data_IF_569701469383
#
_entry.id   IF_569701469383
#
_cell.length_a   1.000
_cell.length_b   1.000
_cell.length_c   1.000
_cell.angle_alpha   90.00
_cell.angle_beta   90.00
_cell.angle_gamma   90.00
#
_symmetry.space_group_name_H-M   'P 1'
#
loop_
_entity.id
_entity.type
_entity.pdbx_description
1 polymer ?
#
# COMPACT_ATOMS: atom_id res chain seq x y z
N UNK A 1 22.30 14.23 -22.91
CA UNK A 1 21.09 14.44 -22.08
C UNK A 1 19.96 13.60 -22.55
N UNK A 2 19.39 12.81 -21.68
CA UNK A 2 17.86 12.10 -22.15
C UNK A 2 16.63 13.19 -22.61
N UNK A 3 16.12 13.15 -23.62
CA UNK A 3 14.90 13.66 -23.80
C UNK A 3 14.34 14.20 -22.58
N UNK A 4 14.06 15.90 -22.58
CA UNK A 4 13.14 15.80 -21.58
C UNK A 4 11.73 15.14 -21.26
N UNK A 5 11.81 14.52 -20.67
CA UNK A 5 10.37 13.42 -20.32
C UNK A 5 9.05 13.94 -19.65
N UNK A 6 7.98 14.09 -20.25
CA UNK A 6 6.74 14.78 -19.36
C UNK A 6 5.67 14.11 -18.81
N UNK A 7 5.09 14.35 -18.31
CA UNK A 7 4.11 13.23 -17.20
C UNK A 7 3.57 12.62 -18.39
N UNK A 8 2.75 13.51 -19.15
CA UNK A 8 2.21 13.09 -20.73
C UNK A 8 2.51 11.93 -21.39
N UNK A 9 3.80 11.76 -21.40
CA UNK A 9 4.86 10.60 -21.89
C UNK A 9 4.38 9.23 -21.43
N UNK A 10 4.59 9.46 -19.96
CA UNK A 10 4.66 8.11 -18.96
C UNK A 10 2.89 8.16 -18.56
N UNK A 11 2.68 9.06 -17.92
CA UNK A 11 1.13 8.75 -17.39
C UNK A 11 -0.20 8.08 -17.77
N UNK A 12 -0.47 6.98 -17.16
CA UNK A 12 -1.79 5.96 -17.76
C UNK A 12 -3.25 7.28 -17.97
N UNK A 13 -3.61 6.91 -19.05
CA UNK A 13 -4.60 7.44 -19.55
C UNK A 13 -5.70 7.12 -19.46
N UNK A 14 -6.20 5.75 -19.67
CA UNK A 14 -7.08 5.18 -19.01
C UNK A 14 -7.27 4.96 -17.65
N UNK A 15 -7.57 5.93 -17.08
CA UNK A 15 -7.66 5.76 -15.72
C UNK A 15 -9.29 5.16 -15.18
N UNK A 16 -8.70 4.32 -14.11
CA UNK A 16 -9.93 3.12 -13.53
C UNK A 16 -10.01 4.59 -12.42
N UNK A 17 -11.53 5.07 -11.94
CA UNK A 17 -11.64 5.70 -11.12
C UNK A 17 -13.14 5.67 -10.37
N UNK A 18 -13.72 5.64 -9.21
CA UNK A 18 -14.79 5.82 -8.51
C UNK A 18 -15.35 7.32 -8.77
N UNK A 19 -16.79 7.44 -8.62
CA UNK A 19 -17.50 8.53 -8.97
C UNK A 19 -18.56 8.92 -7.51
N UNK A 20 -18.59 10.02 -7.24
CA UNK A 20 -19.75 10.65 -6.29
C UNK A 20 -21.02 10.80 -7.08
N UNK A 21 -21.91 10.48 -5.91
CA UNK A 21 -22.12 10.19 -4.72
C UNK A 21 -21.19 8.07 -5.34
N UNK A 22 -21.32 7.48 -4.00
CA UNK A 22 -20.69 6.11 -4.42
C UNK A 22 -20.61 6.05 -2.92
N UNK A 23 -20.59 4.27 -2.71
CA UNK A 23 -20.36 3.55 -1.68
C UNK A 23 -18.82 2.85 -1.47
N UNK A 24 -18.28 2.59 -0.25
CA UNK A 24 -17.48 1.63 0.10
C UNK A 24 -17.13 0.17 -0.70
N UNK A 25 -18.27 -0.42 -1.16
CA UNK A 25 -18.56 -1.67 -1.65
C UNK A 25 -18.39 -1.31 -3.34
N UNK A 26 -18.69 -0.47 -3.90
CA UNK A 26 -17.83 0.11 -5.38
C UNK A 26 -16.65 0.04 -5.23
N UNK A 27 -15.78 0.31 -4.35
CA UNK A 27 -14.80 0.96 -4.43
C UNK A 27 -13.86 -0.23 -4.46
N UNK A 28 -14.42 -1.00 -3.00
CA UNK A 28 -14.00 -2.44 -3.38
C UNK A 28 -13.74 -3.65 -4.08
N UNK A 29 -14.92 -3.32 -4.83
CA UNK A 29 -15.08 -4.06 -6.16
C UNK A 29 -13.78 -3.53 -7.18
N UNK A 30 -14.05 -2.46 -7.40
CA UNK A 30 -12.90 -1.30 -8.12
C UNK A 30 -11.68 -2.13 -8.02
N UNK A 31 -11.17 -2.02 -6.82
CA UNK A 31 -10.15 -2.11 -6.22
C UNK A 31 -9.38 -3.60 -6.00
N UNK A 32 -10.14 -4.48 -5.96
CA UNK A 32 -10.39 -6.19 -6.26
C UNK A 32 -10.23 -6.34 -8.04
N UNK A 33 -10.90 -5.93 -8.38
CA UNK A 33 -11.48 -6.45 -10.35
C UNK A 33 -10.10 -6.10 -11.04
N UNK A 34 -9.95 -4.63 -10.80
CA UNK A 34 -8.57 -3.66 -11.43
C UNK A 34 -6.95 -3.98 -10.72
N UNK A 35 -7.46 -4.73 -9.70
CA UNK A 35 -6.06 -5.09 -8.58
C UNK A 35 -4.94 -3.92 -8.47
N UNK A 36 -6.06 -2.35 -8.31
CA UNK A 36 -4.81 -1.48 -8.13
C UNK A 36 -5.20 -0.67 -5.94
N UNK A 37 -4.21 -0.28 -5.92
CA UNK A 37 -4.29 0.18 -4.17
C UNK A 37 -4.83 1.02 -3.89
N UNK A 38 -5.19 1.87 -4.86
CA UNK A 38 -6.43 2.90 -4.99
C UNK A 38 -6.77 4.03 -6.23
N UNK A 39 -7.43 4.49 -6.35
CA UNK A 39 -7.70 5.59 -6.90
C UNK A 39 -8.34 7.05 -7.10
N UNK A 40 -8.95 7.79 -8.43
CA UNK A 40 -9.20 8.94 -8.05
C UNK A 40 -10.98 8.80 -7.58
N UNK A 41 -11.06 9.67 -7.21
CA UNK A 41 -12.43 9.97 -7.31
C UNK A 41 -13.03 11.20 -7.87
N UNK A 42 -13.82 10.87 -8.70
CA UNK A 42 -14.72 12.30 -9.37
C UNK A 42 -15.69 12.24 -9.20
N UNK A 43 -15.90 13.87 -9.57
CA UNK A 43 -17.60 14.50 -9.16
C UNK A 43 -17.44 15.08 -10.82
N UNK A 44 -18.30 15.01 -11.50
CA UNK A 44 -18.62 16.27 -12.57
C UNK A 44 -17.25 16.29 -13.41
N UNK A 45 -16.98 14.87 -13.65
CA UNK A 45 -15.17 14.81 -13.96
C UNK A 45 -14.01 15.29 -13.97
N UNK A 46 -14.38 16.00 -12.42
CA UNK A 46 -13.47 16.48 -11.64
C UNK A 46 -12.76 15.74 -10.94
N UNK A 47 -11.71 15.65 -10.82
CA UNK A 47 -10.92 15.05 -9.44
C UNK A 47 -10.66 15.42 -8.04
N UNK A 48 -12.38 15.19 -7.48
CA UNK A 48 -12.55 15.43 -5.95
C UNK A 48 -11.74 15.19 -4.47
N UNK A 49 -11.21 13.74 -4.91
CA UNK A 49 -10.33 13.18 -4.00
C UNK A 49 -9.52 11.92 -4.68
N UNK A 50 -8.75 10.96 -3.26
CA UNK A 50 -8.53 10.06 -3.75
C UNK A 50 -8.78 9.13 -2.91
N UNK A 51 -9.06 7.51 -3.03
CA UNK A 51 -9.80 6.45 -2.08
C UNK A 51 -8.70 5.25 -2.22
N UNK A 52 -8.45 5.13 -1.38
CA UNK A 52 -7.23 3.90 -1.33
C UNK A 52 -7.32 2.56 -0.38
N UNK A 53 -6.66 1.43 -0.31
CA UNK A 53 -7.13 0.31 0.82
C UNK A 53 -6.95 0.81 2.14
N UNK A 54 -6.19 1.91 2.53
CA UNK A 54 -5.38 2.35 3.72
C UNK A 54 -6.82 3.20 4.31
N UNK A 55 -7.76 4.03 3.46
CA UNK A 55 -8.31 4.69 3.35
C UNK A 55 -9.71 3.86 4.20
N UNK A 56 -9.75 2.83 3.38
CA UNK A 56 -10.90 1.65 3.78
C UNK A 56 -10.75 0.64 5.03
N UNK A 57 -9.33 0.63 5.35
CA UNK A 57 -8.95 -0.32 6.19
C UNK A 57 -8.85 1.03 7.41
N UNK A 58 -8.40 2.22 7.32
CA UNK A 58 -8.81 2.96 8.57
C UNK A 58 -9.56 3.57 9.02
N UNK A 59 -11.03 3.16 8.23
CA UNK A 59 -12.26 4.07 8.72
C UNK A 59 -12.91 2.40 8.44
N UNK A 60 -13.45 1.24 8.81
CA UNK A 60 -13.96 -0.19 8.59
C UNK A 60 -15.44 0.51 8.60
N UNK A 61 -16.24 1.02 9.83
CA UNK A 61 -17.51 1.31 9.23
C UNK A 61 -18.11 2.18 8.31
N UNK A 62 -17.15 3.01 7.82
CA UNK A 62 -17.77 4.22 7.11
C UNK A 62 -18.24 3.42 5.81
N UNK A 63 -19.14 4.06 5.25
CA UNK A 63 -20.02 3.04 4.12
C UNK A 63 -19.74 4.23 2.89
N UNK A 64 -20.09 5.80 3.14
CA UNK A 64 -20.06 6.65 2.42
C UNK A 64 -18.08 7.10 1.75
N UNK A 65 -18.18 6.64 0.14
CA UNK A 65 -17.48 6.96 -0.32
C UNK A 65 -16.41 8.57 0.10
N UNK A 66 -17.44 9.56 -0.22
CA UNK A 66 -17.11 11.16 0.53
C UNK A 66 -16.53 11.37 1.51
N UNK A 67 -16.49 10.73 2.59
CA UNK A 67 -15.72 10.23 3.38
C UNK A 67 -15.17 9.50 4.14
N UNK A 68 -14.67 8.50 3.41
CA UNK A 68 -13.39 7.66 2.99
C UNK A 68 -12.40 8.05 2.35
N UNK A 69 -12.37 8.95 1.18
CA UNK A 69 -11.70 9.78 0.58
C UNK A 69 -10.94 10.71 1.61
N UNK A 70 -9.65 10.46 0.55
CA UNK A 70 -8.88 12.01 0.79
C UNK A 70 -8.78 12.92 -0.21
N UNK A 71 -9.88 14.06 0.43
CA UNK A 71 -10.74 15.28 0.09
C UNK A 71 -8.98 15.72 -1.04
N UNK A 72 -9.43 17.18 -2.02
CA UNK A 72 -8.49 17.94 -2.40
C UNK A 72 -7.12 17.35 -2.96
N UNK A 73 -7.21 16.11 -3.90
CA UNK A 73 -5.91 16.07 -4.22
C UNK A 73 -4.73 16.44 -4.79
N UNK A 74 -3.55 16.48 -4.23
CA UNK A 74 -2.56 17.36 -5.13
C UNK A 74 -2.60 16.41 -6.61
N UNK A 75 -2.51 17.28 -7.31
CA UNK A 75 -2.11 17.23 -9.02
C UNK A 75 -1.58 18.01 -9.54
N UNK A 76 -1.13 17.20 -11.22
CA UNK A 76 0.13 17.52 -11.96
C UNK A 76 -0.44 17.91 -13.16
N UNK A 77 0.28 18.91 -13.45
CA UNK A 77 0.28 19.02 -15.34
C UNK A 77 0.76 18.48 -16.07
N UNK A 78 0.31 17.91 -17.21
CA UNK A 78 0.51 16.60 -18.54
C UNK A 78 2.06 16.81 -19.05
N UNK A 79 2.15 18.65 -18.85
CA UNK A 79 3.57 19.19 -19.09
C UNK A 79 4.42 19.36 -18.66
N UNK A 80 3.81 19.00 -17.11
CA UNK A 80 5.43 18.82 -16.13
C UNK A 80 6.40 17.81 -16.68
N UNK A 81 7.59 18.08 -15.82
CA UNK A 81 8.73 17.49 -16.40
C UNK A 81 8.75 15.95 -15.37
N UNK A 82 9.24 15.04 -15.36
CA UNK A 82 9.10 13.58 -14.87
C UNK A 82 9.85 14.09 -13.41
N UNK A 83 10.86 15.00 -13.70
CA UNK A 83 11.89 15.51 -12.18
C UNK A 83 10.88 16.23 -11.20
N UNK A 84 9.80 16.93 -11.28
CA UNK A 84 8.92 17.16 -10.65
C UNK A 84 7.77 16.45 -10.04
N UNK A 85 7.72 15.62 -11.37
CA UNK A 85 6.43 14.79 -10.69
C UNK A 85 7.00 13.48 -9.61
N UNK A 86 8.31 13.68 -9.71
CA UNK A 86 9.17 12.64 -8.60
C UNK A 86 9.32 13.47 -7.05
N UNK A 87 9.74 14.74 -7.74
CA UNK A 87 9.78 15.93 -6.16
C UNK A 87 8.35 15.94 -5.64
N UNK A 88 7.14 15.73 -6.35
CA UNK A 88 5.80 16.10 -5.79
C UNK A 88 5.71 14.66 -4.99
N UNK A 89 5.95 13.85 -5.63
CA UNK A 89 5.40 12.48 -5.23
C UNK A 89 6.96 12.01 -3.71
N UNK A 90 7.48 12.71 -3.67
CA UNK A 90 8.49 12.76 -2.24
C UNK A 90 8.45 13.41 -1.63
N UNK A 91 7.81 14.80 -1.51
CA UNK A 91 7.92 15.80 -0.90
C UNK A 91 6.41 15.55 0.22
N UNK A 92 5.41 15.57 -0.54
CA UNK A 92 3.86 15.09 -0.15
C UNK A 92 4.01 13.82 0.52
N UNK A 93 4.87 12.46 0.34
CA UNK A 93 4.79 11.50 0.71
C UNK A 93 3.40 10.68 -0.06
N UNK A 94 3.27 10.86 -0.71
CA UNK A 94 1.82 10.08 -1.44
C UNK A 94 2.79 8.98 -3.16
N UNK A 95 1.76 8.69 -2.87
CA UNK A 95 2.24 7.29 -4.13
C UNK A 95 2.18 7.49 -5.53
N UNK A 96 0.75 8.28 -5.74
CA UNK A 96 0.21 8.44 -6.86
C UNK A 96 -0.68 10.26 -7.39
N UNK A 97 -0.22 10.40 -8.44
CA UNK A 97 -0.55 12.43 -8.37
C UNK A 97 -1.76 12.01 -10.20
N UNK A 98 -2.74 12.51 -9.72
CA UNK A 98 -3.87 12.97 -10.90
C UNK A 98 -3.34 13.86 -11.73
N UNK A 99 -3.38 13.44 -13.21
CA UNK A 99 -3.11 14.49 -13.64
C UNK A 99 -4.23 15.31 -14.21
N UNK A 100 -4.19 16.49 -14.38
CA UNK A 100 -5.40 17.64 -14.65
C UNK A 100 -4.83 18.50 -15.86
N UNK A 101 -5.79 18.76 -16.50
CA UNK A 101 -5.58 19.69 -17.93
C UNK A 101 -7.11 20.14 -17.57
N UNK A 102 -7.36 21.55 -18.09
CA UNK A 102 -7.98 22.63 -17.85
C UNK A 102 -9.22 22.07 -16.84
N UNK A 103 -8.90 21.62 -15.75
CA UNK A 103 -9.87 21.17 -14.81
C UNK A 103 -10.07 19.93 -14.94
N UNK A 104 -9.83 18.97 -15.66
CA UNK A 104 -10.39 17.35 -15.56
C UNK A 104 -9.29 16.40 -15.82
N UNK A 105 -9.74 15.61 -14.98
CA UNK A 105 -8.97 14.40 -15.33
C UNK A 105 -7.87 14.13 -16.74
N UNK A 106 -7.08 13.93 -16.91
CA UNK A 106 -6.53 13.49 -18.28
C UNK A 106 -5.66 12.16 -18.05
N UNK A 107 -5.29 11.81 -16.89
CA UNK A 107 -4.44 11.06 -16.47
C UNK A 107 -4.04 10.73 -15.21
N UNK A 108 -3.45 9.63 -14.70
CA UNK A 108 -3.19 9.33 -12.81
C UNK A 108 -1.27 8.82 -13.43
N UNK A 109 -0.30 9.54 -12.50
CA UNK A 109 0.86 9.07 -12.51
C UNK A 109 1.64 8.51 -11.14
N UNK A 110 1.89 7.53 -10.81
CA UNK A 110 2.28 6.54 -9.84
C UNK A 110 4.06 7.15 -9.52
N UNK A 111 4.74 6.29 -8.51
CA UNK A 111 6.31 5.92 -8.59
C UNK A 111 6.71 4.72 -9.49
N UNK A 112 5.58 4.14 -9.53
CA UNK A 112 5.94 2.69 -10.10
C UNK A 112 5.71 3.11 -12.05
N UNK A 113 5.20 3.97 -12.21
CA UNK A 113 5.06 4.60 -13.49
C UNK A 113 6.57 5.71 -13.43
N UNK A 114 7.06 6.65 -13.11
CA UNK A 114 8.56 7.00 -12.93
C UNK A 114 9.62 5.73 -13.19
N UNK A 115 9.32 5.32 -11.92
CA UNK A 115 10.60 3.81 -11.44
C UNK A 115 10.72 2.93 -12.60
N UNK A 116 9.25 3.15 -13.51
CA UNK A 116 9.28 2.19 -14.62
C UNK A 116 10.39 2.88 -15.80
N UNK A 117 10.04 4.42 -16.08
CA UNK A 117 10.75 5.39 -16.67
C UNK A 117 12.25 5.43 -15.80
N UNK A 118 12.82 5.43 -14.70
CA UNK A 118 14.06 4.76 -14.18
C UNK A 118 14.97 3.79 -14.87
N UNK A 119 14.05 2.41 -14.80
CA UNK A 119 14.63 1.07 -15.34
C UNK A 119 14.78 1.78 -16.70
N UNK A 120 14.28 2.25 -17.58
CA UNK A 120 14.94 2.05 -19.23
C UNK A 120 15.57 3.30 -19.34
N UNK A 121 16.36 4.61 -18.37
CA UNK A 121 17.48 5.26 -17.71
C UNK A 121 18.56 4.33 -17.86
N UNK A 122 19.83 5.19 -18.47
CA UNK A 122 21.30 4.69 -18.12
C UNK A 122 21.77 5.58 -17.11
N UNK A 123 21.28 5.49 -15.84
CA UNK A 123 21.67 5.89 -14.22
C UNK A 123 22.52 5.23 -13.74
N UNK A 124 23.80 4.93 -13.55
CA UNK A 124 24.99 3.98 -13.65
C UNK A 124 25.46 4.47 -11.57
N UNK A 125 24.69 5.54 -11.33
CA UNK A 125 25.33 5.96 -10.28
C UNK A 125 24.63 4.94 -9.03
N UNK A 126 25.47 4.08 -8.14
CA UNK A 126 25.42 3.45 -7.21
C UNK A 126 23.94 3.83 -6.37
N UNK A 127 23.35 2.45 -5.73
CA UNK A 127 22.24 3.05 -4.65
C UNK A 127 22.61 3.43 -3.48
N UNK A 128 23.98 3.00 -2.67
CA UNK A 128 24.22 3.70 -1.58
C UNK A 128 23.93 4.47 -1.04
N UNK A 129 24.36 5.78 -1.43
CA UNK A 129 23.49 7.17 -0.85
C UNK A 129 21.45 7.24 -0.58
N UNK A 130 20.68 6.41 -1.30
CA UNK A 130 19.50 6.52 -1.32
C UNK A 130 19.23 5.16 -0.36
N UNK A 131 20.00 4.08 -0.26
CA UNK A 131 19.06 3.00 0.61
C UNK A 131 18.89 3.33 2.24
N UNK A 132 17.91 3.01 2.89
CA UNK A 132 17.63 3.61 4.18
C UNK A 132 18.69 1.83 5.18
N UNK A 133 19.13 2.60 6.26
CA UNK A 133 20.21 1.80 6.58
C UNK A 133 19.27 1.46 7.75
N UNK A 134 18.28 1.86 8.59
CA UNK A 134 17.59 1.59 9.46
C UNK A 134 16.22 0.46 8.85
N UNK A 135 16.88 -0.67 9.32
CA UNK A 135 16.21 -1.83 8.90
C UNK A 135 15.21 -2.71 9.54
N UNK A 136 13.68 -3.03 9.37
CA UNK A 136 13.10 -3.98 10.43
C UNK A 136 13.24 -5.04 9.29
N UNK A 137 14.41 -6.00 10.64
CA UNK A 137 14.19 -7.28 10.36
C UNK A 137 13.66 -8.53 11.04
N UNK A 138 12.94 -9.76 10.34
CA UNK A 138 12.33 -10.54 11.55
C UNK A 138 13.07 -11.90 11.59
N UNK A 139 12.69 -12.41 12.72
CA UNK A 139 13.57 -13.83 12.99
C UNK A 139 12.69 -15.04 11.80
N UNK A 140 12.92 -15.85 11.50
CA UNK A 140 12.41 -16.93 10.58
C UNK A 140 11.57 -17.56 11.64
N UNK A 141 11.88 -18.04 12.70
CA UNK A 141 11.13 -19.16 13.83
C UNK A 141 10.01 -18.42 14.19
N UNK A 142 9.87 -16.64 14.68
CA UNK A 142 9.18 -15.91 14.79
C UNK A 142 7.10 -16.39 14.18
N UNK A 143 6.99 -16.54 15.60
CA UNK A 143 5.53 -16.53 15.51
C UNK A 143 4.85 -15.70 14.20
N UNK A 144 3.89 -16.37 13.49
CA UNK A 144 2.63 -15.36 12.21
C UNK A 144 2.26 -14.14 12.61
N UNK A 145 1.49 -14.77 13.95
CA UNK A 145 0.95 -13.19 14.62
C UNK A 145 1.60 -12.50 15.15
N UNK A 146 2.54 -12.63 15.57
CA UNK A 146 3.27 -11.84 16.46
C UNK A 146 3.96 -11.10 15.45
N UNK A 147 4.12 -11.52 14.05
CA UNK A 147 5.39 -10.79 13.04
C UNK A 147 3.63 -10.06 12.26
N UNK A 148 3.10 -10.08 12.34
CA UNK A 148 1.53 -9.27 11.74
C UNK A 148 1.42 -7.83 12.47
N UNK A 149 1.22 -8.72 14.07
CA UNK A 149 1.13 -7.40 14.72
C UNK A 149 2.19 -6.28 14.88
N UNK A 150 3.58 -6.86 14.76
CA UNK A 150 4.48 -5.91 14.41
C UNK A 150 4.64 -5.25 13.10
N UNK A 151 4.25 -5.84 12.19
CA UNK A 151 4.05 -4.75 10.78
C UNK A 151 2.86 -4.44 10.52
N UNK A 152 1.97 -4.13 11.36
CA UNK A 152 0.72 -3.43 11.79
C UNK A 152 1.67 -2.57 12.75
N UNK A 153 1.71 -2.30 13.60
CA UNK A 153 2.26 -1.35 14.76
C UNK A 153 2.89 -0.40 14.08
N UNK A 154 4.00 -0.96 13.24
CA UNK A 154 4.91 -0.47 12.20
C UNK A 154 4.75 0.68 11.08
N UNK A 155 3.83 -0.28 10.80
CA UNK A 155 3.45 0.16 9.47
C UNK A 155 3.97 -0.30 7.89
N UNK A 156 4.68 -1.69 8.36
CA UNK A 156 5.52 -2.20 7.28
C UNK A 156 5.08 -2.79 6.12
N UNK A 157 4.69 -2.77 5.64
CA UNK A 157 4.19 -3.52 4.42
C UNK A 157 5.13 -4.87 3.95
N UNK A 158 6.61 -4.73 4.05
CA UNK A 158 7.00 -5.95 4.01
C UNK A 158 8.15 -6.15 5.00
N UNK A 159 8.90 -7.07 5.41
CA UNK A 159 9.78 -7.22 6.41
C UNK A 159 10.89 -8.12 5.92
N UNK A 160 11.99 -7.96 5.55
CA UNK A 160 13.45 -9.17 5.66
C UNK A 160 13.39 -9.90 6.43
N UNK A 161 13.41 -11.39 6.39
CA UNK A 161 13.76 -12.44 7.53
C UNK A 161 14.59 -12.72 7.14
N UNK A 162 15.65 -12.56 8.35
CA UNK A 162 17.00 -13.47 8.88
C UNK A 162 16.85 -14.91 9.39
N UNK A 163 17.49 -15.67 9.46
CA UNK A 163 18.56 -17.26 9.96
C UNK A 163 18.90 -16.80 11.69
N UNK A 164 19.75 -17.78 12.19
CA UNK A 164 20.12 -17.72 13.03
C UNK A 164 21.38 -17.45 13.18
N UNK A 165 21.81 -17.64 11.93
CA UNK A 165 23.19 -16.51 11.34
C UNK A 165 23.11 -15.40 11.39
N UNK A 166 21.97 -14.99 10.98
CA UNK A 166 21.56 -13.28 10.53
C UNK A 166 21.80 -13.15 9.21
N UNK A 167 21.61 -14.23 8.21
CA UNK A 167 22.02 -14.03 6.72
C UNK A 167 20.19 -14.00 6.22
N UNK A 168 19.71 -13.30 5.14
CA UNK A 168 18.95 -12.87 5.16
C UNK A 168 18.51 -14.21 3.61
N UNK A 169 17.27 -14.92 4.49
CA UNK A 169 16.52 -15.85 3.66
C UNK A 169 15.05 -15.86 3.08
N UNK A 170 14.70 -14.45 3.61
CA UNK A 170 13.42 -14.49 3.14
C UNK A 170 13.04 -12.70 2.99
N UNK A 171 11.65 -12.64 2.58
CA UNK A 171 10.90 -11.68 2.87
C UNK A 171 9.18 -11.71 3.10
N UNK A 172 8.89 -11.23 3.96
CA UNK A 172 7.56 -11.66 4.49
C UNK A 172 6.91 -10.33 4.01
N UNK A 173 5.77 -10.61 3.31
CA UNK A 173 4.89 -9.01 2.92
C UNK A 173 3.31 -9.23 3.77
N UNK A 174 2.72 -8.25 4.07
CA UNK A 174 1.14 -8.14 4.39
C UNK A 174 0.48 -9.02 3.14
N UNK A 175 0.81 -9.17 2.24
CA UNK A 175 0.08 -10.01 1.50
C UNK A 175 0.26 -11.57 1.76
N UNK A 176 1.14 -11.89 2.32
CA UNK A 176 1.91 -13.39 2.23
C UNK A 176 0.75 -13.51 3.86
N UNK A 177 0.70 -12.71 4.66
CA UNK A 177 -0.20 -13.01 5.75
C UNK A 177 -1.34 -13.05 5.51
N UNK A 178 -1.68 -12.15 4.65
CA UNK A 178 -3.06 -12.22 4.36
C UNK A 178 -4.00 -13.46 3.73
N UNK A 179 -2.97 -13.98 2.40
CA UNK A 179 -2.69 -15.21 2.06
C UNK A 179 -3.03 -16.71 3.22
N UNK A 180 -1.56 -16.46 4.00
CA UNK A 180 -2.17 -17.51 5.33
C UNK A 180 -3.05 -17.47 5.99
N UNK A 181 -3.95 -16.38 6.29
CA UNK A 181 -4.95 -16.21 7.14
C UNK A 181 -6.22 -16.77 6.62
N UNK A 182 -6.86 -17.21 7.86
CA UNK A 182 -8.13 -17.93 7.83
C UNK A 182 -8.94 -17.13 7.90
N UNK A 183 -10.45 -17.54 7.01
CA UNK A 183 -11.62 -16.24 7.29
C UNK A 183 -12.42 -17.02 8.41
N UNK A 184 -12.56 -16.65 9.38
CA UNK A 184 -13.82 -17.35 10.52
C UNK A 184 -14.90 -16.17 10.30
N UNK A 185 -15.79 -17.06 9.96
CA UNK A 185 -17.35 -16.57 9.75
C UNK A 185 -17.50 -16.93 11.39
N UNK A 186 -18.05 -15.71 12.28
CA UNK A 186 -18.96 -16.21 13.40
C UNK A 186 -20.25 -15.18 13.26
N UNK A 187 -21.19 -15.70 14.02
CA UNK A 187 -22.72 -15.21 14.74
C UNK A 187 -22.30 -14.67 15.85
N UNK A 188 -22.25 -12.97 15.79
CA UNK A 188 -22.47 -12.74 17.23
C UNK A 188 -23.61 -12.43 17.63
N UNK A 189 -24.19 -12.49 18.74
CA UNK A 189 -25.48 -12.07 19.25
C UNK A 189 -25.31 -10.47 20.06
N UNK A 190 -25.94 -10.06 19.77
CA UNK A 190 -26.17 -8.97 20.34
C UNK A 190 -27.43 -8.97 21.47
N UNK A 191 -27.85 -8.76 22.37
CA UNK A 191 -28.85 -8.84 23.18
C UNK A 191 -28.57 -6.99 23.02
N UNK A 192 -29.75 -6.06 22.99
CA UNK A 192 -29.87 -4.76 23.48
C UNK A 192 -31.05 -5.36 24.60
N UNK A 193 -30.43 -5.42 25.85
CA UNK A 193 -31.21 -4.90 27.16
C UNK A 193 -31.33 -3.35 27.07
N UNK A 194 -32.63 -3.14 26.65
CA UNK A 194 -33.01 -1.74 27.25
C UNK A 194 -33.25 -1.45 28.67
N UNK A 195 -32.03 -0.23 28.68
CA UNK A 195 -31.94 0.30 30.08
C UNK A 195 -32.53 -0.10 30.86
N UNK A 196 -32.37 -0.64 32.55
CA UNK A 196 -33.33 -0.05 33.36
C UNK A 196 -33.61 1.68 33.62
N UNK A 197 -34.70 2.02 33.59
CA UNK A 197 -34.99 3.07 33.96
C UNK A 197 -36.44 2.71 34.65
N UNK A 198 -36.41 3.15 35.88
CA UNK A 198 -37.49 2.76 36.72
C UNK A 198 -39.11 3.62 36.70
N UNK A 199 -39.35 3.49 35.36
CA UNK A 199 -40.67 4.19 34.69
C UNK A 199 -41.96 2.92 35.17
N UNK A 200 -42.63 2.60 36.16
CA UNK A 200 -43.61 1.77 36.33
C UNK A 200 -45.14 1.65 35.61
N UNK A 201 -44.51 1.79 34.50
CA UNK A 201 -46.05 1.82 32.78
C UNK A 201 -45.30 1.34 31.81
N UNK A 202 -44.59 0.04 31.81
CA UNK A 202 -44.46 -0.58 30.84
C UNK A 202 -45.46 -1.55 30.28
N UNK A 203 -45.86 -1.86 29.33
CA UNK A 203 -46.56 -2.48 28.83
C UNK A 203 -46.15 -3.74 28.90
N UNK A 204 -46.55 -5.04 29.43
CA UNK A 204 -46.10 -6.41 29.71
C UNK A 204 -45.76 -7.19 28.21
N UNK A 205 -46.66 -6.87 27.03
CA UNK A 205 -46.45 -7.57 26.11
C UNK A 205 -45.04 -7.02 25.64
N UNK A 206 -44.22 -6.19 26.09
CA UNK A 206 -42.71 -5.69 24.52
C UNK A 206 -41.34 -6.31 25.32
N UNK A 207 -41.64 -7.11 26.09
CA UNK A 207 -40.84 -8.11 26.38
C UNK A 207 -39.88 -8.75 25.29
N UNK A 208 -40.55 -8.57 24.01
CA UNK A 208 -39.43 -9.01 23.19
C UNK A 208 -38.00 -8.44 23.12
N UNK A 209 -37.39 -9.43 23.52
CA UNK A 209 -35.84 -9.20 23.42
C UNK A 209 -35.10 -9.13 21.75
N UNK A 210 -35.20 -8.27 20.99
CA UNK A 210 -34.74 -8.03 19.99
C UNK A 210 -33.58 -8.92 19.80
N UNK A 211 -33.12 -9.96 19.56
CA UNK A 211 -31.61 -10.42 19.64
C UNK A 211 -31.18 -10.12 18.20
N UNK A 212 -30.34 -9.62 17.66
CA UNK A 212 -29.75 -9.37 16.41
C UNK A 212 -28.48 -9.97 16.20
N UNK A 213 -28.76 -10.77 15.26
CA UNK A 213 -28.15 -11.95 14.40
C UNK A 213 -26.94 -11.13 13.22
N UNK A 214 -25.37 -10.56 13.81
CA UNK A 214 -25.07 -10.15 12.58
C UNK A 214 -23.79 -11.05 12.23
N UNK A 215 -23.53 -11.06 10.99
CA UNK A 215 -22.15 -12.17 10.70
C UNK A 215 -21.00 -11.38 10.88
N UNK A 216 -20.16 -11.90 11.50
CA UNK A 216 -19.18 -10.66 11.50
C UNK A 216 -17.80 -11.30 10.83
N UNK A 217 -17.20 -11.70 9.41
CA UNK A 217 -16.08 -12.22 9.40
C UNK A 217 -14.70 -11.49 9.26
N UNK A 218 -14.01 -12.37 10.32
CA UNK A 218 -12.73 -11.99 11.02
C UNK A 218 -11.23 -12.47 9.99
N UNK A 219 -10.89 -11.75 9.77
CA UNK A 219 -9.49 -12.60 9.45
C UNK A 219 -8.60 -12.95 10.48
N UNK A 220 -8.13 -14.21 10.69
CA UNK A 220 -7.45 -14.98 11.59
C UNK A 220 -6.28 -15.30 10.96
N UNK A 221 -5.15 -14.66 11.62
CA UNK A 221 -3.45 -15.08 11.57
C UNK A 221 -3.82 -16.86 12.34
N UNK A 222 -3.05 -17.54 11.75
CA UNK A 222 -3.14 -18.73 12.25
C UNK A 222 -2.30 -18.89 13.81
N UNK A 223 -2.23 -19.44 14.31
CA UNK A 223 -1.45 -19.82 15.58
C UNK A 223 -0.16 -20.42 15.20
N UNK A 224 -0.13 -21.52 14.56
CA UNK A 224 0.54 -22.40 14.28
C UNK A 224 1.31 -22.37 13.07
N UNK A 225 1.77 -20.67 12.83
CA UNK A 225 2.34 -20.81 11.48
C UNK A 225 3.37 -20.01 12.03
N UNK A 226 4.35 -20.08 11.83
CA UNK A 226 6.02 -18.95 11.76
C UNK A 226 6.07 -18.39 10.77
N UNK A 227 6.93 -17.37 10.54
CA UNK A 227 7.58 -16.39 9.58
C UNK A 227 8.03 -17.53 8.42
N UNK A 228 8.76 -18.48 8.37
CA UNK A 228 9.33 -19.36 7.82
C UNK A 228 8.56 -20.40 6.93
N UNK A 229 7.28 -20.73 7.20
CA UNK A 229 6.14 -21.13 6.45
C UNK A 229 5.91 -20.49 5.07
N UNK A 230 5.79 -19.17 5.61
CA UNK A 230 4.72 -18.14 4.79
C UNK A 230 5.59 -17.38 3.70
N UNK A 231 6.71 -17.33 4.12
CA UNK A 231 7.63 -16.14 3.50
C UNK A 231 7.86 -16.13 2.20
N UNK A 232 8.30 -15.61 1.35
CA UNK A 232 9.11 -15.83 -0.30
C UNK A 232 10.63 -16.22 0.16
N UNK A 233 10.96 -17.44 -0.03
CA UNK A 233 12.00 -17.48 0.08
C UNK A 233 12.92 -17.25 -1.05
N UNK A 234 14.32 -17.17 -1.07
CA UNK A 234 15.25 -16.23 -1.97
C UNK A 234 14.99 -14.91 -2.76
N UNK A 235 14.53 -14.06 -2.10
CA UNK A 235 14.40 -12.59 -2.21
C UNK A 235 15.32 -12.14 -3.30
N UNK A 236 14.84 -11.27 -4.05
CA UNK A 236 15.58 -10.93 -5.10
C UNK A 236 15.94 -9.36 -3.90
N UNK A 237 17.26 -9.30 -4.69
CA UNK A 237 18.36 -8.49 -3.17
C UNK A 237 19.36 -7.71 -4.30
N UNK A 238 19.89 -6.72 -3.93
CA UNK A 238 20.73 -5.68 -4.07
C UNK A 238 22.16 -5.20 -3.60
N UNK A 239 22.76 -4.78 -4.20
CA UNK A 239 23.82 -5.05 -3.15
C UNK A 239 24.30 -2.74 -3.71
N UNK A 240 25.11 -2.46 -2.17
CA UNK A 240 25.48 -0.70 -2.53
C UNK A 240 26.36 -0.53 -3.75
N UNK A 241 26.62 -1.16 -4.57
CA UNK A 241 27.15 -0.82 -6.17
C UNK A 241 26.26 -0.98 -6.91
N UNK A 242 25.36 -1.41 -6.39
CA UNK A 242 24.40 -1.86 -7.83
C UNK A 242 23.71 -0.58 -8.39
N UNK A 243 23.49 -0.30 -9.80
CA UNK A 243 23.19 0.84 -10.17
C UNK A 243 21.99 1.21 -9.88
N UNK A 244 21.36 2.39 -10.07
CA UNK A 244 19.79 2.88 -9.92
C UNK A 244 18.88 2.18 -10.79
N UNK A 245 19.34 2.13 -11.95
CA UNK A 245 18.50 1.48 -13.41
C UNK A 245 18.60 -0.07 -12.95
N UNK A 246 19.65 -0.77 -12.80
CA UNK A 246 19.69 -1.88 -12.51
C UNK A 246 18.54 -1.73 -11.55
N UNK A 247 18.36 -1.38 -10.10
CA UNK A 247 17.70 -1.94 -9.23
C UNK A 247 15.71 -1.42 -9.74
N UNK A 248 15.82 -0.18 -10.49
CA UNK A 248 14.50 0.02 -11.24
C UNK A 248 14.31 -1.18 -11.83
N UNK A 249 15.04 -1.86 -12.93
CA UNK A 249 14.82 -2.62 -13.54
C UNK A 249 14.22 -4.20 -12.82
N UNK A 250 14.63 -4.56 -11.62
CA UNK A 250 14.88 -5.71 -10.90
C UNK A 250 13.09 -5.84 -10.64
N UNK A 251 12.96 -4.14 -10.18
CA UNK A 251 11.68 -3.51 -9.33
C UNK A 251 10.53 -3.64 -10.32
N UNK A 252 10.81 -3.14 -11.17
CA UNK A 252 9.68 -3.34 -13.02
C UNK A 252 9.15 -4.82 -13.21
N UNK A 253 10.30 -5.72 -13.53
CA UNK A 253 10.76 -7.03 -14.10
C UNK A 253 9.56 -7.97 -12.92
N UNK A 254 9.84 -8.01 -11.69
CA UNK A 254 9.47 -9.21 -10.60
C UNK A 254 8.44 -8.30 -9.72
N UNK A 255 8.00 -7.45 -10.30
CA UNK A 255 6.40 -6.47 -9.80
C UNK A 255 6.34 -6.35 -8.00
N UNK A 256 7.61 -5.66 -7.75
CA UNK A 256 8.09 -5.59 -6.08
C UNK A 256 8.25 -4.03 -5.91
N UNK A 257 8.06 -3.21 -5.16
CA UNK A 257 8.53 -2.27 -4.57
C UNK A 257 9.64 -1.86 -3.51
N UNK A 258 10.31 -3.39 -3.13
CA UNK A 258 11.27 -2.81 -2.20
C UNK A 258 12.46 -3.93 -2.77
N UNK A 259 13.72 -3.82 -2.26
CA UNK A 259 15.14 -4.74 -2.84
C UNK A 259 15.24 -4.32 -1.01
N UNK A 260 16.18 -5.72 -0.43
CA UNK A 260 17.04 -6.29 0.89
C UNK A 260 18.05 -5.93 -0.37
N UNK A 261 18.86 -5.24 0.84
CA UNK A 261 20.79 -4.59 0.36
C UNK A 261 21.65 -5.78 1.15
N UNK A 262 22.01 -6.66 0.30
CA UNK A 262 23.20 -7.80 1.02
C UNK A 262 24.76 -7.48 0.46
N UNK A 263 25.50 -7.86 1.65
CA UNK A 263 26.77 -8.06 1.15
C UNK A 263 27.27 -9.58 1.08
N UNK A 264 28.84 -9.92 0.40
CA UNK A 264 29.01 -11.03 -0.22
C UNK A 264 28.40 -12.28 0.76
N UNK A 265 28.32 -11.97 1.69
CA UNK A 265 28.55 -12.97 3.36
C UNK A 265 27.12 -13.11 3.29
N UNK A 266 26.01 -12.82 2.34
CA UNK A 266 24.39 -12.47 2.48
C UNK A 266 23.50 -11.72 3.69
N UNK A 267 24.77 -10.62 4.76
CA UNK A 267 24.06 -10.24 5.42
C UNK A 267 23.31 -9.25 5.20
N UNK A 268 22.33 -8.99 5.68
CA UNK A 268 21.50 -7.39 5.46
C UNK A 268 22.31 -6.22 5.47
N UNK A 269 22.25 -5.33 4.66
CA UNK A 269 22.34 -4.07 5.09
C UNK A 269 22.23 -2.67 5.03
N UNK A 270 20.78 -3.03 4.26
CA UNK A 270 20.00 -1.95 4.13
C UNK A 270 18.88 -2.12 3.48
N UNK A 271 18.06 -1.66 3.31
CA UNK A 271 16.27 -1.45 2.09
C UNK A 271 16.33 -0.64 1.55
N UNK A 272 16.17 -0.63 0.30
CA UNK A 272 15.79 -0.14 -1.04
C UNK A 272 14.34 -0.02 -1.18
N UNK A 273 13.62 1.15 -1.10
CA UNK A 273 12.44 1.06 -1.61
C UNK A 273 12.34 1.92 -2.79
N UNK A 274 10.86 1.59 -3.62
CA UNK A 274 10.87 2.15 -4.54
C UNK A 274 11.03 3.60 -5.11
N UNK A 275 10.21 4.51 -4.34
CA UNK A 275 10.58 6.03 -3.63
C UNK A 275 11.88 6.25 -3.67
N UNK A 276 12.56 5.28 -2.75
CA UNK A 276 13.98 6.07 -2.71
C UNK A 276 14.94 5.89 -4.21
N UNK A 277 14.25 5.45 -5.70
CA UNK A 277 14.83 5.50 -6.83
C UNK A 277 13.86 6.47 -7.54
N UNK A 278 13.35 7.48 -6.86
CA UNK A 278 13.28 8.77 -7.42
C UNK A 278 14.48 10.31 -6.94
N UNK A 279 14.88 9.41 -5.87
CA UNK A 279 15.89 10.76 -5.37
C UNK A 279 16.74 10.70 -6.27
N UNK A 280 17.42 10.06 -7.27
CA UNK A 280 18.58 10.68 -8.23
C UNK A 280 18.15 11.07 -9.05
N UNK A 281 16.66 11.21 -9.43
CA UNK A 281 15.88 12.38 -10.68
C UNK A 281 16.14 14.17 -9.82
N UNK A 282 16.02 14.07 -8.68
CA UNK A 282 16.12 15.66 -7.75
C UNK A 282 17.29 16.00 -8.08
N UNK A 283 18.85 14.67 -7.17
CA UNK A 283 20.02 15.24 -7.08
C UNK A 283 20.48 15.55 -8.23
N UNK A 284 20.27 15.53 -9.46
CA UNK A 284 20.60 15.65 -10.68
C UNK A 284 21.19 16.86 -11.55
N UNK A 285 21.16 18.07 -10.50
CA UNK A 285 21.09 19.78 -10.67
C UNK A 285 22.65 19.65 -10.51
#
# INVERSE_FOLDING_TARGET
MPKNIFVEDIMVRDVVCATLPGSRDEVLKILKNKQVSGVPVLKDSIAVGIVSRTNLLRNPEEEQLALLMTRDPITISPTSDLQTAAKMLLEHNIRRLPVVDDGKLVGLITVADVVGTVADMTIDTPIKNYVDSKVFAIYSETPLPVVARIMELSRLKAVPVLDGNLELIGILSDRDIIAASVIEDSVEMSNMSAGSDDDAWTWESMRDTMSIYYSVSRIKVPNNLIVRDVMVREPITATYISSVSDCARKMKRSRIDQLPIINSNRKLQGFLRDRDLLKPLIDAE
#
